data_IF_951705782725
#
_entry.id   IF_951705782725
#
_cell.length_a   1.000
_cell.length_b   1.000
_cell.length_c   1.000
_cell.angle_alpha   90.00
_cell.angle_beta   90.00
_cell.angle_gamma   90.00
#
_symmetry.space_group_name_H-M   'P 1'
#
loop_
_entity.id
_entity.type
_entity.pdbx_description
1 polymer ?
#
# COMPACT_ATOMS: atom_id res chain seq x y z
N UNK A 1 -77.00 -1.15 -12.88
CA UNK A 1 -76.25 -1.52 -14.27
C UNK A 1 -74.99 -0.41 -13.45
N UNK A 2 -75.22 0.38 -12.46
CA UNK A 2 -74.13 1.66 -12.56
C UNK A 2 -72.90 0.84 -11.40
N UNK A 3 -72.91 -0.05 -11.00
CA UNK A 3 -71.85 -0.91 -10.19
C UNK A 3 -71.05 -1.90 -10.83
N UNK A 4 -70.92 -2.45 -12.15
CA UNK A 4 -70.20 -2.90 -12.92
C UNK A 4 -69.19 -2.05 -13.77
N UNK A 5 -69.92 -0.54 -14.00
CA UNK A 5 -68.68 -0.03 -14.90
C UNK A 5 -67.73 0.78 -14.06
N UNK A 6 -68.54 1.10 -12.68
CA UNK A 6 -67.54 1.75 -11.89
C UNK A 6 -66.42 0.70 -11.18
N UNK A 7 -67.01 -0.64 -10.79
CA UNK A 7 -65.56 -2.07 -10.82
C UNK A 7 -64.70 -1.80 -12.06
N UNK A 8 -65.48 -1.78 -13.45
CA UNK A 8 -64.32 -1.83 -14.72
C UNK A 8 -62.96 -0.77 -13.93
N UNK A 9 -63.88 0.25 -14.06
CA UNK A 9 -63.45 1.79 -13.96
C UNK A 9 -62.13 1.53 -12.72
N UNK A 10 -62.63 1.29 -11.60
CA UNK A 10 -61.60 0.96 -10.47
C UNK A 10 -60.29 0.00 -10.86
N UNK A 11 -60.57 -1.16 -11.54
CA UNK A 11 -59.47 -1.91 -12.11
C UNK A 11 -58.38 -1.45 -13.25
N UNK A 12 -59.43 -0.78 -13.87
CA UNK A 12 -58.28 0.06 -14.94
C UNK A 12 -57.60 0.77 -14.43
N UNK A 13 -57.70 1.43 -13.38
CA UNK A 13 -57.02 2.50 -12.34
C UNK A 13 -55.88 1.66 -11.89
N UNK A 14 -56.51 0.71 -10.84
CA UNK A 14 -55.22 -0.27 -10.16
C UNK A 14 -54.31 -0.96 -11.31
N UNK A 15 -54.77 -1.11 -12.62
CA UNK A 15 -53.54 -1.85 -13.39
C UNK A 15 -52.91 -0.59 -13.80
N UNK A 16 -53.61 0.93 -14.20
CA UNK A 16 -52.77 1.85 -14.62
C UNK A 16 -51.60 2.29 -13.17
N UNK A 17 -52.22 1.93 -11.97
CA UNK A 17 -51.38 2.65 -10.87
C UNK A 17 -50.35 1.75 -10.63
N UNK A 18 -50.47 0.28 -11.11
CA UNK A 18 -49.28 -1.03 -10.87
C UNK A 18 -48.69 -1.38 -11.78
N UNK A 19 -48.65 -0.31 -13.22
CA UNK A 19 -47.81 -0.16 -13.97
C UNK A 19 -47.07 0.88 -13.46
N UNK A 20 -47.33 1.79 -13.51
CA UNK A 20 -46.72 3.19 -12.98
C UNK A 20 -45.55 2.38 -11.76
N UNK A 21 -46.10 1.84 -10.39
CA UNK A 21 -45.35 1.30 -9.53
C UNK A 21 -43.98 0.62 -9.88
N UNK A 22 -44.11 -0.19 -11.04
CA UNK A 22 -43.17 -1.32 -11.41
C UNK A 22 -42.35 -0.18 -12.61
N UNK A 23 -42.47 0.57 -13.06
CA UNK A 23 -41.78 1.42 -14.05
C UNK A 23 -41.02 2.45 -13.12
N UNK A 24 -41.45 2.93 -11.99
CA UNK A 24 -40.95 3.71 -11.20
C UNK A 24 -39.68 3.17 -9.98
N UNK A 25 -40.24 1.45 -10.05
CA UNK A 25 -39.32 0.99 -9.11
C UNK A 25 -37.95 0.24 -9.98
N UNK A 26 -38.29 0.32 -11.52
CA UNK A 26 -37.05 -0.30 -11.78
C UNK A 26 -36.32 0.62 -12.70
N UNK A 27 -36.85 2.07 -12.62
CA UNK A 27 -35.87 3.36 -12.42
C UNK A 27 -35.01 3.63 -11.79
N UNK A 28 -35.40 3.36 -10.31
CA UNK A 28 -34.88 3.76 -9.20
C UNK A 28 -34.52 2.55 -8.80
N UNK A 29 -34.69 1.28 -9.29
CA UNK A 29 -33.52 -0.31 -8.84
C UNK A 29 -32.19 0.43 -9.87
N UNK A 30 -32.22 1.00 -11.10
CA UNK A 30 -31.76 1.10 -12.27
C UNK A 30 -30.20 2.26 -11.43
N UNK A 31 -30.98 3.52 -11.11
CA UNK A 31 -30.38 4.61 -10.14
C UNK A 31 -29.18 3.54 -9.65
N UNK A 32 -30.16 3.15 -7.83
CA UNK A 32 -29.31 2.77 -7.08
C UNK A 32 -28.16 1.56 -7.48
N UNK A 33 -28.38 0.67 -8.64
CA UNK A 33 -27.19 0.37 -9.19
C UNK A 33 -26.12 1.13 -9.74
N UNK A 34 -26.13 1.88 -10.68
CA UNK A 34 -25.31 2.77 -10.98
C UNK A 34 -24.51 3.53 -10.06
N UNK A 35 -25.35 4.19 -8.48
CA UNK A 35 -24.93 4.97 -7.74
C UNK A 35 -23.58 3.76 -6.86
N UNK A 36 -23.88 2.90 -6.71
CA UNK A 36 -23.40 1.39 -5.98
C UNK A 36 -21.96 1.47 -6.86
N UNK A 37 -22.08 1.24 -7.87
CA UNK A 37 -21.22 1.16 -8.99
C UNK A 37 -20.18 1.84 -9.28
N UNK A 38 -20.46 3.34 -8.98
CA UNK A 38 -20.07 4.44 -8.75
C UNK A 38 -19.23 4.72 -7.68
N UNK A 39 -19.71 4.36 -6.39
CA UNK A 39 -19.15 4.23 -5.24
C UNK A 39 -18.22 3.41 -5.39
N UNK A 40 -18.52 2.23 -5.39
CA UNK A 40 -17.56 1.02 -5.44
C UNK A 40 -16.00 1.15 -6.33
N UNK A 41 -16.22 2.34 -7.64
CA UNK A 41 -15.08 2.65 -8.45
C UNK A 41 -14.49 3.70 -7.55
N UNK A 42 -15.05 4.14 -7.08
CA UNK A 42 -14.10 5.53 -5.76
C UNK A 42 -13.93 5.09 -4.92
N UNK A 43 -13.76 3.90 -4.54
CA UNK A 43 -13.74 3.24 -2.80
C UNK A 43 -12.44 2.43 -3.59
N UNK A 44 -12.22 1.90 -4.62
CA UNK A 44 -11.49 0.78 -4.98
C UNK A 44 -10.04 1.99 -5.65
N UNK A 45 -10.32 3.30 -6.08
CA UNK A 45 -9.53 3.84 -6.76
C UNK A 45 -8.75 4.64 -5.95
N UNK A 46 -9.58 5.16 -4.26
CA UNK A 46 -8.66 5.50 -3.27
C UNK A 46 -7.74 4.75 -2.66
N UNK A 47 -8.56 3.08 -2.67
CA UNK A 47 -7.51 2.20 -1.86
C UNK A 47 -6.25 2.18 -2.60
N UNK A 48 -6.31 2.18 -4.06
CA UNK A 48 -4.87 1.95 -5.29
C UNK A 48 -4.07 3.36 -4.77
N UNK A 49 -4.94 4.07 -4.57
CA UNK A 49 -3.87 5.69 -4.17
C UNK A 49 -2.87 5.60 -2.64
N UNK A 50 -3.70 5.32 -2.06
CA UNK A 50 -3.33 4.92 -0.67
C UNK A 50 -2.28 3.90 -0.52
N UNK A 51 -2.78 2.94 -0.90
CA UNK A 51 -1.47 1.56 -1.35
C UNK A 51 -0.60 2.01 -2.23
N UNK A 52 -0.32 2.64 -3.09
CA UNK A 52 0.93 3.49 -4.03
C UNK A 52 1.65 4.21 -2.84
N UNK A 53 0.65 5.24 -2.06
CA UNK A 53 1.39 6.04 -1.44
C UNK A 53 2.10 5.26 0.02
N UNK A 54 1.60 4.43 0.57
CA UNK A 54 2.12 3.75 1.27
C UNK A 54 3.20 2.74 0.79
N UNK A 55 3.84 2.59 -0.04
CA UNK A 55 4.16 1.87 -0.79
C UNK A 55 5.54 2.38 -1.42
N UNK A 56 5.33 3.14 -1.74
CA UNK A 56 6.80 4.89 -1.92
C UNK A 56 7.46 5.09 -0.52
N UNK A 57 6.65 5.53 0.25
CA UNK A 57 6.92 5.41 1.85
C UNK A 57 7.97 4.27 2.29
N UNK A 58 7.11 3.20 2.58
CA UNK A 58 7.63 2.09 2.77
C UNK A 58 9.19 2.10 2.21
N UNK A 59 9.27 2.09 0.46
CA UNK A 59 10.76 2.18 -0.15
C UNK A 59 11.45 3.27 0.04
N UNK A 60 11.16 4.52 0.59
CA UNK A 60 11.57 5.57 0.91
C UNK A 60 12.38 5.38 2.51
N UNK A 61 11.62 5.10 3.27
CA UNK A 61 11.83 4.90 5.02
C UNK A 61 13.30 3.55 4.67
N UNK A 62 13.22 2.50 3.99
CA UNK A 62 14.18 1.16 3.45
C UNK A 62 15.09 1.78 2.86
N UNK A 63 15.07 2.61 2.06
CA UNK A 63 16.44 3.26 1.18
C UNK A 63 17.61 3.79 2.68
N UNK A 64 16.10 5.03 3.49
CA UNK A 64 16.74 5.58 4.57
C UNK A 64 17.84 4.78 5.25
N UNK A 65 16.67 4.30 5.40
CA UNK A 65 17.75 3.18 6.74
C UNK A 65 18.68 2.45 6.15
N UNK A 66 18.52 1.27 4.91
CA UNK A 66 19.94 1.33 4.54
C UNK A 66 20.88 1.60 4.39
N UNK A 67 20.89 3.42 3.61
CA UNK A 67 21.31 3.95 3.65
C UNK A 67 22.41 4.53 4.99
N UNK A 68 22.08 4.49 5.75
CA UNK A 68 22.20 4.72 7.32
C UNK A 68 22.83 3.55 8.02
N UNK A 69 22.64 2.81 8.02
CA UNK A 69 22.82 1.42 8.25
C UNK A 69 24.62 1.18 7.73
N UNK A 70 24.69 1.13 5.99
CA UNK A 70 25.76 1.08 5.40
C UNK A 70 26.72 2.11 5.76
N UNK A 71 26.67 3.77 6.24
CA UNK A 71 27.23 4.40 6.79
C UNK A 71 27.86 4.27 8.19
N UNK A 72 26.93 3.56 9.14
CA UNK A 72 27.64 2.88 10.00
C UNK A 72 28.25 1.87 10.45
N UNK A 73 28.05 0.98 9.63
CA UNK A 73 29.23 -0.13 8.99
C UNK A 73 30.63 0.29 8.30
N UNK A 74 30.28 1.38 7.63
CA UNK A 74 31.59 2.32 6.94
C UNK A 74 32.50 2.49 8.10
N UNK A 75 31.76 3.50 8.63
CA UNK A 75 32.77 4.55 10.03
C UNK A 75 33.19 2.84 11.07
N UNK A 76 32.33 1.88 11.36
CA UNK A 76 32.98 0.82 12.12
C UNK A 76 34.14 0.12 11.60
N UNK A 77 34.07 -0.43 10.23
CA UNK A 77 34.92 -0.67 9.43
C UNK A 77 36.42 0.20 8.80
N UNK A 78 36.27 1.24 9.18
CA UNK A 78 37.34 2.33 9.20
C UNK A 78 38.26 2.34 10.72
N UNK A 79 37.17 2.03 11.76
CA UNK A 79 37.84 2.47 13.38
C UNK A 79 38.81 1.02 13.30
N UNK A 80 38.31 -0.12 13.05
CA UNK A 80 38.46 -1.47 12.84
C UNK A 80 39.94 -1.90 12.30
N UNK A 81 39.99 -1.27 11.13
CA UNK A 81 41.13 -1.44 9.56
C UNK A 81 42.05 -0.92 11.03
N UNK A 82 41.74 0.61 11.12
CA UNK A 82 42.88 1.93 11.88
C UNK A 82 43.40 0.96 13.14
N UNK A 83 42.56 0.36 14.16
CA UNK A 83 43.14 -0.49 15.37
C UNK A 83 44.03 -1.72 14.79
N UNK A 84 43.56 -2.47 13.51
CA UNK A 84 44.50 -3.39 13.22
C UNK A 84 45.54 -2.86 12.75
N UNK A 85 45.91 -1.84 12.21
CA UNK A 85 46.74 -1.19 11.61
C UNK A 85 47.77 -0.53 12.51
N UNK A 86 47.42 0.00 13.84
CA UNK A 86 48.28 0.17 14.82
C UNK A 86 48.93 -0.95 15.41
N UNK A 87 48.45 -2.09 16.03
CA UNK A 87 47.92 -3.27 16.01
C UNK A 87 49.36 -3.78 15.24
N UNK A 88 49.34 -3.96 14.19
CA UNK A 88 50.42 -5.00 13.08
C UNK A 88 51.53 -4.13 13.06
N UNK A 89 51.44 -2.42 13.43
CA UNK A 89 53.15 -1.62 12.91
C UNK A 89 53.31 -2.05 14.41
N UNK A 90 52.73 -1.87 15.43
CA UNK A 90 53.78 -2.42 16.65
C UNK A 90 54.10 -3.16 16.80
N UNK A 91 54.12 -4.27 16.13
CA UNK A 91 54.64 -5.51 16.26
C UNK A 91 55.74 -6.07 15.43
N UNK A 92 55.92 -5.12 14.43
CA UNK A 92 57.58 -4.80 13.13
C UNK A 92 58.49 -5.06 14.08
N UNK A 93 58.68 -4.56 15.14
CA UNK A 93 60.19 -4.28 15.82
C UNK A 93 60.73 -5.55 16.27
N UNK A 94 59.35 -6.00 17.18
CA UNK A 94 59.16 -7.41 17.83
C UNK A 94 59.87 -8.41 16.47
N UNK A 95 58.75 -8.41 15.72
CA UNK A 95 58.88 -9.75 14.36
C UNK A 95 60.32 -9.50 13.91
N UNK A 96 60.97 -8.47 13.57
CA UNK A 96 62.62 -7.82 13.07
C UNK A 96 63.51 -8.79 13.66
N UNK A 97 63.40 -8.59 15.64
CA UNK A 97 63.93 -9.26 16.27
C UNK A 97 64.32 -10.81 16.34
N UNK A 98 62.90 -10.81 16.24
CA UNK A 98 62.81 -12.81 15.87
C UNK A 98 63.68 -13.28 14.69
N UNK A 99 63.48 -12.57 13.49
CA UNK A 99 63.97 -12.57 12.40
C UNK A 99 65.27 -12.81 12.57
N UNK A 100 66.10 -11.63 12.77
CA UNK A 100 67.62 -11.15 13.32
C UNK A 100 67.82 -12.85 14.26
N UNK A 101 67.92 -12.98 14.66
CA UNK A 101 67.92 -13.75 16.43
C UNK A 101 67.75 -15.06 15.32
N UNK A 102 67.39 -15.76 14.57
CA UNK A 102 66.95 -17.25 13.86
C UNK A 102 68.09 -17.40 12.78
N UNK A 103 68.78 -16.15 11.85
CA UNK A 103 69.54 -16.41 11.25
C UNK A 103 71.27 -16.00 11.79
N UNK A 104 71.05 -15.40 12.74
CA UNK A 104 72.76 -15.62 13.59
C UNK A 104 72.83 -16.77 14.52
#
# INVERSE_FOLDING_TARGET
MTTMSEAITTIKKAESDANKLIEDTEAKSSEMIQEAKSKSKETIEKAKEEANSDAEKITFEAETNAKKEAYQINNQTKEKVEITKNEATGMVDEAAEVIVKSIL
#
